data_IF_553706468837
#
_entry.id   IF_553706468837
#
_cell.length_a   1.000
_cell.length_b   1.000
_cell.length_c   1.000
_cell.angle_alpha   90.00
_cell.angle_beta   90.00
_cell.angle_gamma   90.00
#
_symmetry.space_group_name_H-M   'P 1'
#
loop_
_entity.id
_entity.type
_entity.pdbx_description
1 polymer ?
#
# COMPACT_ATOMS: atom_id res chain seq x y z
N UNK A 1 47.29 18.08 52.68
CA UNK A 1 45.78 17.90 52.23
C UNK A 1 44.86 18.62 51.83
N UNK A 2 44.21 18.24 51.18
CA UNK A 2 43.31 18.36 49.90
C UNK A 2 43.62 18.20 48.38
N UNK A 3 42.96 17.36 48.39
CA UNK A 3 42.94 16.67 47.34
C UNK A 3 41.26 17.27 46.13
N UNK A 4 41.74 17.95 45.36
CA UNK A 4 40.39 18.66 45.11
C UNK A 4 39.71 17.62 43.56
N UNK A 5 38.70 16.37 43.76
CA UNK A 5 37.91 15.94 43.21
C UNK A 5 37.44 16.82 42.12
N UNK A 6 37.91 16.83 40.69
CA UNK A 6 36.55 17.52 40.19
C UNK A 6 36.08 16.59 39.13
N UNK A 7 34.56 16.28 39.55
CA UNK A 7 33.82 15.33 39.53
C UNK A 7 32.85 15.99 37.98
N UNK A 8 33.82 15.20 36.83
CA UNK A 8 33.00 15.77 35.78
C UNK A 8 31.97 15.18 34.97
N UNK A 9 30.51 15.85 35.24
CA UNK A 9 29.13 15.34 35.22
C UNK A 9 29.44 15.04 33.25
N UNK A 10 29.36 13.75 33.05
CA UNK A 10 29.23 13.54 31.70
C UNK A 10 27.44 13.96 31.28
N UNK A 11 27.14 14.44 30.54
CA UNK A 11 25.70 15.11 30.09
C UNK A 11 25.61 14.05 29.06
N UNK A 12 24.71 12.98 29.05
CA UNK A 12 24.50 11.89 28.31
C UNK A 12 23.42 12.87 27.52
N UNK A 13 23.77 13.51 26.66
CA UNK A 13 22.40 13.98 25.56
C UNK A 13 21.77 12.64 24.57
N UNK A 14 20.30 12.24 25.04
CA UNK A 14 19.49 11.20 24.63
C UNK A 14 19.47 11.84 23.01
N UNK A 15 19.72 11.74 22.17
CA UNK A 15 19.33 11.92 20.76
C UNK A 15 17.69 11.28 20.33
N UNK A 16 16.83 12.19 20.84
CA UNK A 16 15.36 11.52 20.44
C UNK A 16 15.51 11.62 18.78
N UNK A 17 15.38 11.03 18.43
CA UNK A 17 14.78 11.13 17.05
C UNK A 17 12.99 11.30 16.90
N UNK A 18 12.87 11.82 16.37
CA UNK A 18 11.40 12.23 15.84
C UNK A 18 10.95 11.04 14.84
N UNK A 19 9.30 10.28 15.91
CA UNK A 19 9.01 9.52 14.96
C UNK A 19 8.69 10.14 13.95
N UNK A 20 8.71 10.09 12.59
CA UNK A 20 7.73 10.92 11.25
C UNK A 20 6.87 9.68 11.00
N UNK A 21 5.39 10.03 11.94
CA UNK A 21 4.13 9.74 11.51
C UNK A 21 3.78 9.84 9.85
N UNK A 22 3.91 8.77 9.49
CA UNK A 22 3.70 9.18 8.44
C UNK A 22 1.86 9.64 7.82
N UNK A 23 1.62 10.29 7.39
CA UNK A 23 0.46 10.85 7.19
C UNK A 23 -0.33 9.88 6.26
N UNK A 24 -1.81 9.40 6.48
CA UNK A 24 -2.61 8.12 6.21
C UNK A 24 -3.05 8.78 5.20
N UNK A 25 -2.48 8.07 3.67
CA UNK A 25 -3.26 8.71 2.36
C UNK A 25 -4.75 8.88 2.46
N UNK A 26 -5.05 9.44 1.46
CA UNK A 26 -7.15 9.67 1.52
C UNK A 26 -7.33 9.08 0.07
N UNK A 27 -8.99 8.56 -0.08
CA UNK A 27 -9.35 8.20 -0.82
C UNK A 27 -9.97 9.44 -1.72
N UNK A 28 -10.12 9.13 -2.49
CA UNK A 28 -10.03 9.88 -4.20
C UNK A 28 -8.94 10.80 -4.42
N UNK A 29 -7.46 10.97 -3.75
CA UNK A 29 -6.38 11.86 -3.82
C UNK A 29 -5.40 10.90 -4.70
N UNK A 30 -4.43 11.50 -5.07
CA UNK A 30 -3.71 11.76 -5.99
C UNK A 30 -2.42 10.64 -5.06
N UNK A 31 -1.96 9.72 -5.61
CA UNK A 31 -0.90 8.53 -4.41
C UNK A 31 -0.10 8.07 -5.53
N UNK A 32 1.53 8.32 -4.99
CA UNK A 32 2.46 7.68 -5.57
C UNK A 32 2.91 6.62 -4.80
N UNK A 33 2.78 5.07 -5.19
CA UNK A 33 3.44 3.88 -4.77
C UNK A 33 4.45 3.67 -5.38
N UNK A 34 5.44 2.96 -4.65
CA UNK A 34 7.00 2.35 -5.17
C UNK A 34 6.65 1.24 -4.85
N UNK A 35 6.80 -0.16 -5.30
CA UNK A 35 6.87 -1.67 -5.02
C UNK A 35 7.65 -2.37 -5.90
N UNK A 36 7.14 -3.46 -5.78
CA UNK A 36 7.51 -4.65 -6.80
C UNK A 36 6.02 -5.42 -7.15
N UNK A 37 6.13 -5.22 -8.76
CA UNK A 37 4.85 -5.89 -9.41
C UNK A 37 4.89 -6.87 -9.03
N UNK A 38 3.28 -7.46 -8.84
CA UNK A 38 3.21 -9.03 -8.88
C UNK A 38 1.80 -9.55 -9.54
N UNK A 39 1.49 -10.66 -9.97
CA UNK A 39 0.52 -10.88 -10.77
C UNK A 39 0.03 -11.78 -9.42
N UNK A 40 -1.21 -12.19 -9.60
CA UNK A 40 -1.95 -13.27 -8.84
C UNK A 40 -3.06 -13.89 -9.45
N UNK A 41 -3.39 -14.79 -9.90
CA UNK A 41 -4.88 -15.90 -10.11
C UNK A 41 -5.74 -15.86 -9.15
N UNK A 42 -7.27 -15.28 -9.20
CA UNK A 42 -8.16 -14.98 -8.94
C UNK A 42 -9.37 -15.95 -9.37
N UNK A 43 -10.60 -15.82 -8.71
CA UNK A 43 -11.97 -16.31 -8.80
C UNK A 43 -12.39 -15.40 -9.16
N UNK A 44 -12.77 -15.37 -10.86
CA UNK A 44 -14.32 -14.14 -11.36
C UNK A 44 -15.27 -15.05 -11.36
N UNK A 45 -16.31 -14.64 -12.35
CA UNK A 45 -17.50 -15.08 -12.77
C UNK A 45 -17.51 -16.30 -12.58
N UNK A 46 -18.95 -17.02 -12.16
CA UNK A 46 -20.14 -16.23 -11.60
C UNK A 46 -20.30 -16.40 -10.39
N UNK A 47 -19.50 -17.13 -9.54
CA UNK A 47 -19.75 -16.74 -8.00
C UNK A 47 -18.33 -16.28 -7.03
N UNK A 48 -17.32 -15.79 -7.99
CA UNK A 48 -16.11 -15.20 -7.68
C UNK A 48 -15.89 -15.94 -6.23
N UNK A 49 -15.38 -17.15 -6.03
CA UNK A 49 -15.15 -18.03 -4.67
C UNK A 49 -13.88 -18.86 -5.18
N UNK A 50 -14.12 -19.54 -6.50
CA UNK A 50 -13.06 -20.48 -6.74
C UNK A 50 -13.25 -21.06 -8.06
N UNK A 51 -11.70 -20.85 -8.50
CA UNK A 51 -11.31 -21.53 -9.70
C UNK A 51 -11.58 -23.42 -9.93
N UNK A 52 -11.34 -23.33 -8.56
CA UNK A 52 -11.26 -25.11 -8.76
C UNK A 52 -12.50 -25.44 -8.76
N UNK A 53 -13.76 -25.12 -8.25
CA UNK A 53 -14.90 -25.18 -8.13
C UNK A 53 -15.30 -24.60 -9.56
N UNK A 54 -15.22 -24.04 -10.51
CA UNK A 54 -15.84 -23.53 -11.98
C UNK A 54 -16.17 -21.97 -12.08
N UNK A 55 -15.14 -21.42 -10.94
CA UNK A 55 -15.61 -19.82 -11.48
C UNK A 55 -14.19 -19.83 -12.60
N UNK A 56 -14.43 -18.88 -13.60
CA UNK A 56 -13.55 -17.85 -13.98
C UNK A 56 -12.58 -17.10 -13.64
N UNK A 57 -10.88 -18.07 -14.29
CA UNK A 57 -9.92 -17.84 -13.58
C UNK A 57 -9.64 -16.28 -14.24
N UNK A 58 -9.03 -15.28 -13.64
CA UNK A 58 -8.68 -14.09 -14.10
C UNK A 58 -7.28 -13.52 -13.46
N UNK A 59 -6.37 -12.65 -14.12
CA UNK A 59 -5.13 -12.13 -13.31
C UNK A 59 -5.24 -11.03 -12.92
N UNK A 60 -4.90 -10.83 -11.95
CA UNK A 60 -4.85 -9.32 -11.52
C UNK A 60 -3.54 -8.88 -11.08
N UNK A 61 -2.85 -7.95 -11.24
CA UNK A 61 -2.22 -6.95 -11.08
C UNK A 61 -2.28 -6.28 -9.59
N UNK A 62 -1.27 -6.39 -9.05
CA UNK A 62 -0.85 -5.85 -7.34
C UNK A 62 0.69 -5.34 -7.54
N UNK A 63 0.71 -4.12 -6.96
CA UNK A 63 1.96 -3.72 -6.09
C UNK A 63 1.94 -4.02 -5.16
N UNK A 64 3.48 -4.80 -4.64
CA UNK A 64 3.86 -5.32 -3.07
C UNK A 64 4.11 -3.83 -3.25
N UNK A 65 4.35 -2.85 -1.78
CA UNK A 65 4.65 -1.95 -1.58
C UNK A 65 5.74 -2.30 -0.89
N UNK A 66 6.93 -1.17 -1.12
CA UNK A 66 8.40 -1.43 -0.86
C UNK A 66 7.99 -0.53 1.15
N UNK A 67 7.13 0.17 1.46
CA UNK A 67 6.65 0.73 2.63
C UNK A 67 5.37 0.60 2.68
N UNK A 68 4.73 -0.15 4.00
CA UNK A 68 3.00 0.00 3.90
C UNK A 68 2.55 1.45 3.94
N UNK A 69 1.26 1.45 3.40
CA UNK A 69 0.25 2.59 3.73
C UNK A 69 -0.85 2.48 4.51
N UNK A 70 -1.26 3.44 5.36
CA UNK A 70 -3.01 3.53 6.10
C UNK A 70 -3.29 4.44 4.98
N UNK A 71 -5.19 4.49 4.72
CA UNK A 71 -5.44 5.30 4.30
C UNK A 71 -6.34 5.54 5.36
N UNK A 72 -7.15 6.90 5.45
CA UNK A 72 -8.20 7.79 6.19
C UNK A 72 -9.08 7.02 5.88
N UNK A 73 -10.25 7.03 6.22
CA UNK A 73 -11.57 7.02 6.39
C UNK A 73 -12.19 8.12 6.11
N UNK A 74 -12.76 7.62 4.71
CA UNK A 74 -13.72 8.80 3.56
C UNK A 74 -14.93 9.34 4.21
N UNK A 75 -15.86 9.93 3.51
CA UNK A 75 -16.98 10.45 4.09
C UNK A 75 -17.70 9.53 3.38
N UNK A 76 -17.66 8.58 2.59
CA UNK A 76 -18.61 7.22 1.73
C UNK A 76 -18.94 6.39 2.44
N UNK A 77 -19.92 5.62 3.43
CA UNK A 77 -19.10 4.44 3.74
C UNK A 77 -18.71 3.36 3.63
N UNK A 78 -18.36 3.34 1.83
CA UNK A 78 -17.86 2.43 1.24
C UNK A 78 -15.98 2.71 1.15
N UNK A 79 -15.87 3.74 2.31
CA UNK A 79 -14.98 4.24 1.66
C UNK A 79 -13.64 4.01 3.55
N UNK A 80 -13.48 2.61 3.74
CA UNK A 80 -13.01 2.46 5.29
C UNK A 80 -11.53 2.57 6.01
N UNK A 81 -11.47 2.77 7.09
CA UNK A 81 -10.02 3.26 7.22
C UNK A 81 -9.05 1.95 6.72
N UNK A 82 -7.93 2.26 6.49
CA UNK A 82 -6.73 1.10 6.39
C UNK A 82 -6.04 1.33 6.97
N UNK A 83 -6.01 1.03 8.16
CA UNK A 83 -4.75 0.64 9.02
C UNK A 83 -3.22 0.79 8.74
N UNK A 84 -2.56 -0.57 7.87
CA UNK A 84 -2.13 -1.25 6.98
C UNK A 84 -2.44 -1.80 6.30
N UNK A 85 -1.75 -1.43 4.88
CA UNK A 85 -1.42 -2.69 3.78
C UNK A 85 -0.33 -2.37 3.11
N UNK A 86 0.41 -3.57 2.34
CA UNK A 86 1.21 -3.75 1.89
C UNK A 86 1.15 -3.80 0.61
N UNK A 87 0.00 -4.14 -0.09
CA UNK A 87 -0.55 -4.72 -1.34
C UNK A 87 -1.73 -3.64 -1.89
N UNK A 88 -1.81 -3.64 -3.23
CA UNK A 88 -2.47 -2.42 -3.51
C UNK A 88 -2.77 -3.25 -5.05
N UNK A 89 -4.15 -3.30 -5.48
CA UNK A 89 -4.51 -3.60 -6.99
C UNK A 89 -4.06 -2.78 -7.50
N UNK A 90 -3.89 -2.66 -9.05
CA UNK A 90 -3.64 -1.75 -9.75
C UNK A 90 -4.53 -2.06 -10.70
N UNK A 91 -5.75 -0.95 -11.08
CA UNK A 91 -6.37 -0.51 -12.33
C UNK A 91 -6.34 0.32 -13.01
N UNK A 92 -4.73 0.15 -13.47
CA UNK A 92 -4.67 0.43 -14.82
C UNK A 92 -5.55 0.21 -16.14
N UNK A 93 -4.76 1.61 -17.28
CA UNK A 93 -5.68 1.36 -18.77
C UNK A 93 -4.50 -0.08 -19.16
N UNK A 94 -5.54 -0.76 -20.23
CA UNK A 94 -4.53 -2.11 -20.69
C UNK A 94 -3.51 -1.16 -21.66
N UNK A 95 -3.84 -0.34 -22.31
CA UNK A 95 -1.91 0.04 -22.76
C UNK A 95 -0.78 0.36 -21.84
N UNK A 96 -1.39 0.53 -20.40
CA UNK A 96 -0.11 0.90 -19.10
C UNK A 96 0.03 -0.75 -18.94
N UNK A 97 -0.82 -1.33 -18.69
CA UNK A 97 -1.10 -2.95 -17.82
C UNK A 97 0.27 -3.79 -18.74
N UNK A 98 -0.14 -3.62 -20.30
CA UNK A 98 1.50 -4.21 -21.29
C UNK A 98 2.22 -4.11 -21.49
N UNK A 99 3.10 -2.72 -20.61
CA UNK A 99 3.96 -2.28 -20.32
C UNK A 99 4.86 -2.86 -19.09
N UNK A 100 4.10 -3.24 -17.99
CA UNK A 100 4.23 -3.61 -16.76
C UNK A 100 4.68 -5.13 -17.48
N UNK A 101 5.64 -5.11 -16.08
CA UNK A 101 6.34 -6.24 -16.29
C UNK A 101 6.58 -7.04 -14.77
N UNK A 102 5.46 -7.98 -14.48
CA UNK A 102 5.73 -8.61 -13.35
C UNK A 102 7.58 -9.02 -12.76
N UNK A 103 7.77 -8.75 -11.32
CA UNK A 103 8.72 -9.18 -10.84
C UNK A 103 9.56 -7.83 -11.03
N UNK A 104 9.44 -6.44 -11.96
CA UNK A 104 9.93 -5.59 -11.41
C UNK A 104 9.79 -4.57 -10.32
N UNK A 105 10.60 -3.88 -10.20
CA UNK A 105 10.90 -2.65 -9.42
C UNK A 105 10.12 -1.37 -9.34
N UNK A 106 8.76 -0.88 -9.14
CA UNK A 106 8.21 0.03 -10.11
C UNK A 106 7.54 1.25 -9.25
N UNK A 107 7.40 2.08 -9.62
CA UNK A 107 6.74 3.59 -9.30
C UNK A 107 5.65 3.61 -10.01
N UNK A 108 4.65 4.02 -9.83
CA UNK A 108 3.37 4.37 -10.22
C UNK A 108 2.33 5.38 -9.55
N UNK A 109 2.27 6.78 -10.47
CA UNK A 109 1.10 7.37 -9.84
C UNK A 109 -0.05 7.35 -10.34
N UNK A 110 -1.51 7.34 -9.49
CA UNK A 110 -2.80 7.20 -9.86
C UNK A 110 -3.07 7.65 -8.87
N UNK A 111 -5.02 7.41 -8.64
CA UNK A 111 -6.17 7.71 -7.50
C UNK A 111 -6.03 6.59 -6.46
N UNK A 112 -6.23 6.93 -5.40
CA UNK A 112 -6.72 5.81 -4.35
C UNK A 112 -8.35 5.59 -4.70
N UNK A 113 -8.79 4.36 -4.65
CA UNK A 113 -9.95 4.14 -4.39
C UNK A 113 -10.49 2.67 -3.37
N UNK A 114 -11.67 2.61 -2.88
CA UNK A 114 -11.68 1.41 -1.66
C UNK A 114 -12.52 -0.12 -3.28
N UNK A 115 -12.36 -0.76 -2.42
CA UNK A 115 -12.62 -1.71 -3.10
C UNK A 115 -14.52 -2.10 -3.15
N UNK A 116 -14.99 -2.12 -4.48
CA UNK A 116 -16.33 -1.89 -4.18
C UNK A 116 -16.98 -3.09 -5.44
N UNK A 117 -16.26 -3.98 -6.22
CA UNK A 117 -16.85 -4.88 -7.07
C UNK A 117 -16.16 -6.52 -6.57
N UNK A 118 -16.61 -7.73 -7.02
CA UNK A 118 -15.85 -9.14 -6.77
C UNK A 118 -14.45 -8.95 -7.73
N UNK A 119 -14.17 -7.98 -8.39
CA UNK A 119 -12.79 -8.13 -9.07
C UNK A 119 -11.96 -7.45 -8.32
N UNK A 120 -12.23 -7.03 -7.07
CA UNK A 120 -11.22 -5.90 -6.06
C UNK A 120 -10.82 -6.70 -5.11
N UNK A 121 -9.62 -7.38 -5.54
CA UNK A 121 -9.22 -8.57 -4.33
C UNK A 121 -8.76 -7.91 -3.20
N UNK A 122 -7.86 -6.69 -3.56
CA UNK A 122 -7.24 -5.81 -2.28
C UNK A 122 -7.98 -4.68 -1.66
N UNK A 123 -7.92 -4.44 -0.48
CA UNK A 123 -8.89 -3.31 -0.02
C UNK A 123 -8.87 -1.85 -0.80
N UNK A 124 -7.37 -2.05 -0.71
CA UNK A 124 -7.39 -0.50 -1.51
C UNK A 124 -6.85 -0.95 -3.04
N UNK A 125 -7.15 -0.03 -4.20
CA UNK A 125 -6.80 -0.01 -5.49
C UNK A 125 -6.56 1.25 -5.87
N UNK A 126 -5.72 1.45 -7.00
CA UNK A 126 -4.73 2.75 -7.59
C UNK A 126 -5.37 2.29 -9.00
N UNK A 127 -6.18 3.60 -9.26
CA UNK A 127 -6.66 4.18 -10.77
C UNK A 127 -5.47 4.76 -11.15
N UNK A 128 -4.43 3.95 -12.16
CA UNK A 128 -3.38 4.53 -12.92
C UNK A 128 -4.02 4.71 -14.27
N UNK A 129 -4.14 5.48 -14.76
CA UNK A 129 -4.48 5.71 -16.24
C UNK A 129 -3.07 6.05 -17.18
#
# INVERSE_FOLDING_TARGET
>A
MRLKYVLGAAILMVLSTPAMAQECARWGEPAELSGILVEGIYPGPPEYESVERGDAAYTALLLHLTTPICVSEGSDPEEPAIESTELVQLACSPKRISRLKSGERITVSGTLFSAHTGYHVTPALLDCQ
#
